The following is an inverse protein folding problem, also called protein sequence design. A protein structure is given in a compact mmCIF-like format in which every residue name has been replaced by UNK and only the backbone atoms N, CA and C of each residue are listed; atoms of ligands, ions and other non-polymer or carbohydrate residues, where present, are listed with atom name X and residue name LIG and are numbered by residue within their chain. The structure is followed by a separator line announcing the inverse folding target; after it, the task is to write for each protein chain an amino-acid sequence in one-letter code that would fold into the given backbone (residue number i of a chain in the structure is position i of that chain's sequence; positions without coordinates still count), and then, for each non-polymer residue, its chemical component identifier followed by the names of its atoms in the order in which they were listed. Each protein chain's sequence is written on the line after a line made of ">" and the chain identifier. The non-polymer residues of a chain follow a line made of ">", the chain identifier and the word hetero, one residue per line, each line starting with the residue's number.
data_IF_849252086884
#
_entry.id   IF_849252086884
#
_cell.length_a   1.000
_cell.length_b   1.000
_cell.length_c   1.000
_cell.angle_alpha   90.00
_cell.angle_beta   90.00
_cell.angle_gamma   90.00
#
_symmetry.space_group_name_H-M   'P 1'
#
loop_
_entity.id
_entity.type
_entity.pdbx_description
1 polymer ?
#
# COMPACT_ATOMS: atom_id res chain seq x y z
N UNK A 1 13.06 10.99 -3.50
CA UNK A 1 13.29 10.25 -2.82
C UNK A 1 12.11 9.31 -1.78
N UNK A 2 11.56 8.99 -2.21
CA UNK A 2 10.40 7.82 -1.29
C UNK A 2 11.06 7.32 0.12
N UNK A 3 10.52 7.28 1.01
CA UNK A 3 11.23 6.88 2.67
C UNK A 3 10.20 6.22 3.03
N UNK A 4 10.62 5.02 3.16
CA UNK A 4 9.59 4.30 4.37
C UNK A 4 9.49 4.14 5.54
N UNK A 5 8.84 4.10 6.43
CA UNK A 5 9.49 3.46 8.03
C UNK A 5 8.62 2.51 8.36
N UNK A 6 8.96 1.68 9.07
CA UNK A 6 8.40 0.42 9.70
C UNK A 6 8.38 0.71 11.21
N UNK A 7 6.89 0.50 10.97
CA UNK A 7 6.65 0.31 12.85
C UNK A 7 6.62 -1.32 13.52
N UNK A 8 6.96 -1.80 14.35
CA UNK A 8 6.49 -2.98 14.96
C UNK A 8 4.65 -3.66 14.82
N UNK A 9 4.85 -4.54 13.46
CA UNK A 9 3.60 -4.79 13.47
C UNK A 9 3.73 -6.34 13.92
N UNK A 10 3.40 -7.28 14.63
CA UNK A 10 3.36 -8.68 15.16
C UNK A 10 2.59 -9.55 14.11
N UNK A 11 1.81 -8.50 13.42
CA UNK A 11 0.73 -9.81 11.83
C UNK A 11 1.58 -9.69 10.74
N UNK A 12 2.66 -9.13 10.41
CA UNK A 12 3.63 -8.90 9.27
C UNK A 12 5.23 -10.06 9.98
N UNK A 13 5.01 -10.53 11.17
CA UNK A 13 6.46 -11.31 10.84
C UNK A 13 5.72 -13.27 10.99
N UNK A 14 4.88 -13.33 9.67
CA UNK A 14 4.42 -14.44 9.03
C UNK A 14 5.06 -14.84 7.94
N UNK A 15 4.32 -14.88 6.78
CA UNK A 15 4.53 -15.27 5.43
C UNK A 15 4.54 -14.07 4.81
N UNK A 16 5.28 -13.86 3.57
CA UNK A 16 5.40 -12.35 3.06
C UNK A 16 5.89 -13.03 1.53
N UNK A 17 5.19 -12.24 0.66
CA UNK A 17 5.11 -12.21 -0.47
C UNK A 17 5.08 -10.90 -1.28
N UNK A 18 5.72 -11.02 -2.81
CA UNK A 18 5.64 -9.83 -4.01
C UNK A 18 3.91 -10.04 -4.88
N UNK A 19 3.64 -9.15 -4.50
CA UNK A 19 2.93 -9.51 -6.15
C UNK A 19 3.38 -9.03 -6.96
N UNK A 20 2.59 -9.64 -8.00
CA UNK A 20 3.13 -9.27 -9.71
C UNK A 20 2.80 -7.69 -9.52
N UNK A 21 3.19 -7.19 -10.52
CA UNK A 21 2.86 -5.89 -11.05
C UNK A 21 1.26 -5.86 -10.99
N UNK A 22 0.73 -4.86 -9.99
CA UNK A 22 -0.63 -4.73 -10.26
C UNK A 22 -1.23 -3.81 -10.98
N UNK A 23 -0.49 -3.07 -11.41
CA UNK A 23 -1.20 -2.04 -12.61
C UNK A 23 0.39 -2.17 -13.80
N UNK A 24 -0.17 -1.77 -15.25
CA UNK A 24 0.48 -1.64 -16.10
C UNK A 24 0.44 0.37 -16.08
N UNK A 25 1.73 0.89 -17.29
CA UNK A 25 1.65 2.08 -17.59
C UNK A 25 0.21 2.90 -17.53
N UNK A 26 0.08 3.99 -16.95
CA UNK A 26 -1.31 4.88 -17.09
C UNK A 26 -2.16 4.46 -16.70
N UNK A 27 -2.24 3.38 -16.06
CA UNK A 27 -3.14 2.48 -15.03
C UNK A 27 -3.54 2.96 -13.80
N UNK A 28 -5.05 2.52 -13.35
CA UNK A 28 -5.14 2.34 -12.06
C UNK A 28 -4.23 2.00 -11.03
N UNK A 29 -4.32 2.11 -10.29
CA UNK A 29 -4.17 1.08 -8.94
C UNK A 29 -4.93 1.10 -8.60
N UNK A 30 -5.76 -0.21 -7.68
CA UNK A 30 -6.75 -1.01 -6.51
C UNK A 30 -5.85 -2.50 -5.84
N UNK A 31 -5.53 -1.95 -5.04
CA UNK A 31 -4.78 -3.50 -4.38
C UNK A 31 -4.85 -3.52 -2.93
N UNK A 32 -5.10 -4.26 -2.17
CA UNK A 32 -5.40 -4.56 -1.00
C UNK A 32 -4.46 -5.84 -0.52
N UNK A 33 -4.15 -5.84 0.61
CA UNK A 33 -2.91 -7.51 0.80
C UNK A 33 -3.73 -8.30 0.75
N UNK A 34 -3.13 -9.96 0.50
CA UNK A 34 -4.14 -10.66 0.72
C UNK A 34 -4.08 -11.23 2.07
N UNK A 35 -4.94 -12.24 2.72
CA UNK A 35 -4.79 -13.18 3.71
C UNK A 35 -4.90 -12.24 5.03
N UNK A 36 -5.92 -11.18 4.91
CA UNK A 36 -5.23 -10.06 6.02
C UNK A 36 -4.25 -9.13 6.70
N UNK A 37 -3.50 -9.52 5.30
CA UNK A 37 -2.09 -8.88 5.45
C UNK A 37 -1.74 -7.24 5.40
N UNK A 38 -0.79 -7.14 5.63
CA UNK A 38 -0.19 -5.52 5.51
C UNK A 38 0.89 -5.54 4.28
N UNK A 39 0.60 -4.31 4.29
CA UNK A 39 2.35 -4.62 3.53
C UNK A 39 3.48 -3.74 4.10
N UNK A 40 4.76 -4.52 3.72
CA UNK A 40 5.87 -4.28 4.32
C UNK A 40 6.89 -3.84 3.39
N UNK A 41 6.59 -3.64 1.84
CA UNK A 41 7.31 -3.19 0.70
C UNK A 41 6.83 -2.76 -0.42
N UNK A 42 7.06 -1.98 -0.96
CA UNK A 42 6.94 -1.06 -2.30
C UNK A 42 8.21 -1.18 -3.40
N UNK A 43 8.04 -2.05 -4.37
CA UNK A 43 8.65 -1.67 -5.92
C UNK A 43 7.90 -1.27 -7.03
N UNK A 44 8.73 -0.52 -7.62
CA UNK A 44 8.61 0.06 -8.80
C UNK A 44 9.24 0.49 -9.94
N UNK A 45 8.75 0.04 -11.72
CA UNK A 45 9.16 0.67 -12.39
C UNK A 45 8.83 1.54 -12.82
N UNK A 46 9.66 2.52 -13.89
CA UNK A 46 9.31 3.70 -14.23
C UNK A 46 9.44 3.72 -15.64
N UNK A 47 8.94 4.19 -16.84
CA UNK A 47 9.19 4.36 -18.08
C UNK A 47 9.02 5.83 -18.38
N UNK A 48 10.30 6.36 -19.41
CA UNK A 48 10.15 7.92 -19.57
C UNK A 48 9.40 7.30 -20.77
N UNK A 49 8.78 6.43 -21.91
CA UNK A 49 7.52 6.74 -22.81
C UNK A 49 6.51 7.25 -22.28
N UNK A 50 5.98 6.66 -21.39
CA UNK A 50 4.67 6.83 -20.41
C UNK A 50 4.67 7.80 -19.10
N UNK A 51 6.32 8.48 -19.05
CA UNK A 51 6.48 8.94 -17.62
C UNK A 51 5.30 8.80 -16.12
N UNK A 52 5.57 7.29 -16.50
CA UNK A 52 4.97 6.78 -15.05
C UNK A 52 5.21 5.47 -14.88
N UNK A 53 4.92 4.57 -13.88
CA UNK A 53 5.67 3.68 -13.22
C UNK A 53 4.42 2.73 -12.78
N UNK A 54 4.67 1.46 -12.93
CA UNK A 54 4.26 0.35 -12.72
C UNK A 54 4.97 -0.19 -11.36
N UNK A 55 3.19 -0.87 -10.32
CA UNK A 55 4.15 -0.66 -8.84
C UNK A 55 3.45 -2.55 -8.58
N UNK A 56 4.71 -3.09 -7.54
CA UNK A 56 4.57 -3.83 -7.11
C UNK A 56 4.39 -3.71 -5.29
N UNK A 57 3.52 -4.34 -4.71
CA UNK A 57 3.63 -4.50 -3.26
C UNK A 57 3.97 -5.65 -2.38
N UNK A 58 4.96 -5.52 -1.21
CA UNK A 58 5.70 -6.93 -0.50
C UNK A 58 4.30 -7.10 0.38
N UNK A 59 2.90 -7.78 0.64
CA UNK A 59 2.57 -8.63 1.65
C UNK A 59 2.94 -9.25 2.54
N UNK A 60 2.61 -9.06 4.04
CA UNK A 60 2.98 -10.18 5.07
C UNK A 60 1.95 -10.39 5.48
N UNK A 61 1.57 -11.15 6.16
CA UNK A 61 0.72 -11.65 7.33
C UNK A 61 0.76 -12.85 8.44
N UNK A 62 -0.20 -13.09 8.70
CA UNK A 62 0.46 -14.40 10.11
C UNK A 62 -0.99 -14.76 10.76
N UNK A 63 -1.47 -15.83 10.31
CA UNK A 63 -2.97 -16.26 10.48
C UNK A 63 -3.63 -16.13 11.94
N UNK A 64 -2.68 -15.73 12.23
CA UNK A 64 -3.68 -15.36 13.93
C UNK A 64 -3.78 -14.09 14.14
N UNK A 65 -3.38 -13.13 12.88
CA UNK A 65 -4.22 -11.85 13.02
C UNK A 65 -5.00 -11.35 11.68
N UNK A 66 -6.17 -10.48 12.09
CA UNK A 66 -6.98 -10.41 11.12
C UNK A 66 -7.21 -8.62 11.44
N UNK A 67 -6.96 -8.10 10.42
CA UNK A 67 -7.44 -6.84 9.59
C UNK A 67 -8.88 -6.17 10.27
N UNK A 68 -8.86 -5.34 11.49
CA UNK A 68 -9.76 -5.00 11.78
C UNK A 68 -10.08 -3.26 11.62
N UNK A 69 -10.87 -2.42 12.25
CA UNK A 69 -11.17 -0.70 12.02
C UNK A 69 -10.24 -0.22 10.73
N UNK A 70 -10.64 -0.95 9.75
CA UNK A 70 -9.86 -0.52 8.21
C UNK A 70 -10.41 1.06 7.91
N UNK A 71 -9.92 1.81 7.20
CA UNK A 71 -10.52 3.16 6.98
C UNK A 71 -9.66 3.24 5.62
N UNK A 72 -9.88 3.87 4.72
CA UNK A 72 -9.50 4.93 3.01
C UNK A 72 -9.60 5.90 3.29
N UNK A 73 -8.35 6.61 3.19
CA UNK A 73 -7.93 7.43 3.14
C UNK A 73 -8.64 8.78 1.78
N UNK A 74 -8.56 9.96 1.90
CA UNK A 74 -8.75 10.67 0.74
C UNK A 74 -7.80 10.33 -0.07
N UNK A 75 -7.21 11.67 -1.10
CA UNK A 75 -5.68 11.65 -1.70
C UNK A 75 -4.99 12.20 -0.66
N UNK A 76 -3.94 11.81 -0.58
CA UNK A 76 -2.98 12.07 0.57
C UNK A 76 -1.74 13.08 0.03
N UNK A 77 -1.88 13.50 -1.65
CA UNK A 77 -1.11 14.36 -2.27
C UNK A 77 -1.90 15.22 -3.32
N UNK A 78 -1.77 16.33 -3.66
CA UNK A 78 -1.95 16.85 -4.73
C UNK A 78 -1.06 16.39 -6.12
N UNK A 79 -1.71 16.93 -7.36
CA UNK A 79 -0.74 16.67 -8.68
C UNK A 79 0.54 17.45 -8.04
N UNK A 80 1.77 16.70 -8.99
CA UNK A 80 2.93 17.60 -8.78
C UNK A 80 3.26 17.58 -7.07
N UNK A 81 2.84 16.44 -6.17
CA UNK A 81 2.95 17.78 -4.97
C UNK A 81 3.49 16.20 -3.78
N UNK A 82 4.44 16.33 -3.07
CA UNK A 82 5.13 15.15 -2.69
C UNK A 82 3.91 14.50 -1.44
N UNK A 83 3.92 12.92 -1.48
CA UNK A 83 3.24 12.37 -0.66
C UNK A 83 4.42 12.51 0.64
N UNK A 84 3.79 12.84 2.33
CA UNK A 84 4.02 12.48 3.01
C UNK A 84 2.87 12.11 4.32
N UNK A 85 2.60 10.77 4.40
CA UNK A 85 1.87 10.41 5.31
C UNK A 85 2.13 9.30 5.88
N UNK A 86 1.50 9.58 7.37
CA UNK A 86 1.87 8.60 8.20
C UNK A 86 0.49 7.99 9.19
N UNK A 87 0.07 6.22 8.84
CA UNK A 87 -1.24 6.23 9.41
C UNK A 87 -0.61 6.51 11.17
N UNK A 88 -1.80 6.53 11.51
CA UNK A 88 -2.38 6.59 13.57
C UNK A 88 -1.36 5.71 13.98
N UNK A 89 -1.06 6.18 15.22
CA UNK A 89 -0.71 4.78 16.31
C UNK A 89 -1.15 3.88 16.58
N UNK A 90 -0.86 2.09 16.12
CA UNK A 90 -1.46 1.15 16.23
C UNK A 90 -2.31 0.45 15.22
N UNK A 91 -1.94 1.51 13.76
CA UNK A 91 -3.21 1.25 12.39
C UNK A 91 -1.99 0.99 11.62
N UNK A 92 -2.03 0.13 10.29
CA UNK A 92 -1.20 -0.73 9.72
C UNK A 92 -1.23 -0.34 8.34
N UNK A 93 -0.96 0.07 7.00
CA UNK A 93 -0.86 -0.20 5.52
C UNK A 93 -1.68 -1.68 5.27
N UNK A 94 -2.47 -1.51 4.71
CA UNK A 94 -3.11 -2.87 4.28
C UNK A 94 -3.60 -2.70 2.82
N UNK A 95 -3.73 -1.61 1.89
CA UNK A 95 -4.02 -1.09 0.79
C UNK A 95 -3.68 0.18 0.20
N UNK A 96 -3.64 0.21 -1.10
CA UNK A 96 -3.16 1.52 -1.63
C UNK A 96 -3.94 1.20 -2.94
N UNK A 97 -4.92 2.79 -2.92
CA UNK A 97 -5.22 3.04 -4.39
C UNK A 97 -4.84 4.20 -5.14
N UNK A 98 -4.24 4.21 -6.65
CA UNK A 98 -4.07 5.39 -7.34
C UNK A 98 -4.06 5.62 -8.56
N UNK A 99 -4.18 7.05 -9.14
CA UNK A 99 -4.64 7.18 -10.25
C UNK A 99 -3.72 8.21 -10.91
N UNK A 100 -3.19 8.18 -11.82
CA UNK A 100 -2.25 8.62 -13.06
C UNK A 100 -3.12 9.61 -13.64
N UNK A 101 -2.71 10.54 -14.23
CA UNK A 101 -3.02 11.42 -14.92
C UNK A 101 -1.81 12.19 -16.10
N UNK A 102 -2.00 12.06 -17.31
CA UNK A 102 -1.38 12.07 -18.64
C UNK A 102 -0.58 13.56 -18.67
N UNK A 103 -2.01 14.29 -18.33
CA UNK A 103 -1.81 15.52 -18.47
C UNK A 103 -0.70 16.28 -17.21
N UNK A 104 -0.37 16.05 -15.73
CA UNK A 104 0.08 15.86 -15.03
C UNK A 104 1.53 15.08 -15.31
N UNK A 105 1.40 14.15 -15.58
CA UNK A 105 2.60 12.99 -15.45
C UNK A 105 2.93 12.67 -14.39
N UNK A 106 1.94 12.54 -13.48
CA UNK A 106 1.94 12.58 -11.74
C UNK A 106 1.16 11.25 -11.56
N UNK A 107 0.96 10.52 -10.19
CA UNK A 107 0.03 9.56 -9.43
C UNK A 107 -0.51 10.47 -8.27
N UNK A 108 -1.80 10.67 -7.97
CA UNK A 108 -2.55 11.08 -6.78
C UNK A 108 -2.46 9.70 -5.90
N UNK A 109 -2.75 9.87 -4.87
CA UNK A 109 -2.34 8.63 -3.77
C UNK A 109 -3.27 8.13 -2.40
N UNK A 110 -4.12 7.21 -2.65
CA UNK A 110 -5.26 6.68 -1.12
C UNK A 110 -4.36 5.41 -0.60
N UNK A 111 -4.53 5.25 0.65
CA UNK A 111 -3.94 4.28 1.70
C UNK A 111 -5.17 3.45 2.15
N UNK A 112 -5.74 2.24 1.82
CA UNK A 112 -6.61 1.77 3.27
C UNK A 112 -4.87 1.35 4.30
N UNK A 113 -5.36 1.84 5.59
CA UNK A 113 -4.92 1.16 6.94
C UNK A 113 -5.85 0.71 8.05
N UNK A 114 -5.55 -0.60 8.93
CA UNK A 114 -6.02 -1.22 9.60
C UNK A 114 -5.82 -1.14 10.87
N UNK A 115 -6.46 -1.27 11.94
CA UNK A 115 -5.64 -2.47 13.07
C UNK A 115 -5.76 -3.64 12.92
N UNK A 116 -4.62 -4.07 14.09
CA UNK A 116 -5.15 -5.45 14.03
C UNK A 116 -5.38 -6.69 15.23
N UNK A 117 -5.76 -7.17 14.97
CA UNK A 117 -6.72 -8.16 15.85
C UNK A 117 -6.40 -9.42 16.07
N UNK A 118 -5.80 -10.30 17.18
CA UNK A 118 -5.23 -11.15 17.52
C UNK A 118 -6.68 -12.46 17.42
N UNK A 119 -6.53 -13.83 16.27
CA UNK A 119 -7.87 -14.03 16.39
C UNK A 119 -6.81 -15.68 17.01
N UNK A 120 -8.04 -16.24 18.11
CA UNK A 120 -7.48 -17.71 18.30
C UNK A 120 -8.81 -18.37 17.30
N UNK A 121 -7.90 -19.69 16.10
CA UNK A 121 -8.26 -20.42 15.73
C UNK A 121 -8.68 -21.37 17.14
N UNK A 122 -9.80 -21.85 17.07
CA UNK A 122 -10.22 -23.00 17.70
C UNK A 122 -10.03 -24.28 17.16
#
# INVERSE_FOLDING_TARGET
>A
VWKYQCTNNPATRGRCSWSHWVNDFDQLINYHCPYSGFITGVDSHHSNHHEDRRFRFKCCHRHHYKRVHCTTTHYRNSWRGYINYSVPSGYYLSGVSSVHDNGQEDRRWQYEFCQIRKYHAK
#
